data_IF_245882765194
#
_entry.id   IF_245882765194
#
_cell.length_a   1.000
_cell.length_b   1.000
_cell.length_c   1.000
_cell.angle_alpha   90.00
_cell.angle_beta   90.00
_cell.angle_gamma   90.00
#
_symmetry.space_group_name_H-M   'P 1'
#
loop_
_entity.id
_entity.type
_entity.pdbx_description
1 polymer ?
#
# COMPACT_ATOMS: atom_id res chain seq x y z
N UNK A 1 52.68 -4.24 44.52
CA UNK A 1 53.30 -5.33 43.86
C UNK A 1 52.48 -6.89 44.33
N UNK A 2 52.58 -7.62 43.79
CA UNK A 2 52.24 -9.26 44.04
C UNK A 2 50.65 -9.23 43.71
N UNK A 3 50.62 -10.16 42.84
CA UNK A 3 51.00 -11.38 41.32
C UNK A 3 49.66 -12.50 41.87
N UNK A 4 48.76 -12.38 41.45
CA UNK A 4 48.52 -13.19 40.23
C UNK A 4 47.69 -14.85 40.79
N UNK A 5 46.83 -15.19 39.79
CA UNK A 5 46.45 -16.56 39.50
C UNK A 5 45.49 -17.33 40.19
N UNK A 6 44.10 -17.66 39.80
CA UNK A 6 43.90 -19.08 39.46
C UNK A 6 42.66 -18.85 38.58
N UNK A 7 42.46 -18.94 37.61
CA UNK A 7 41.50 -19.64 36.61
C UNK A 7 40.51 -20.78 36.86
N UNK A 8 39.85 -20.66 36.76
CA UNK A 8 39.06 -22.17 36.84
C UNK A 8 37.82 -21.88 35.36
N UNK A 9 38.01 -22.31 34.78
CA UNK A 9 37.01 -22.95 33.58
C UNK A 9 36.08 -23.69 33.86
N UNK A 10 34.75 -23.23 34.02
CA UNK A 10 33.78 -24.18 34.25
C UNK A 10 32.84 -24.17 33.38
N UNK A 11 33.59 -25.09 32.33
CA UNK A 11 32.43 -25.85 31.01
C UNK A 11 30.99 -26.33 31.63
N UNK A 12 30.02 -25.70 31.03
CA UNK A 12 28.42 -26.61 31.09
C UNK A 12 28.21 -26.45 29.88
N UNK A 13 27.95 -27.39 30.07
CA UNK A 13 27.26 -28.09 28.71
C UNK A 13 25.96 -27.46 27.67
N UNK A 14 26.24 -27.15 26.62
CA UNK A 14 24.76 -25.94 25.79
C UNK A 14 24.18 -27.36 25.56
N UNK A 15 22.79 -27.62 25.65
CA UNK A 15 21.74 -28.62 25.23
C UNK A 15 21.75 -28.28 23.61
N UNK A 16 22.05 -29.19 22.55
CA UNK A 16 22.16 -29.09 21.37
C UNK A 16 20.05 -28.86 20.89
N UNK A 17 19.69 -27.67 21.36
CA UNK A 17 18.68 -27.47 20.24
C UNK A 17 18.02 -27.65 18.38
N UNK A 18 17.31 -28.45 18.37
CA UNK A 18 16.94 -29.51 17.18
C UNK A 18 17.60 -28.38 15.77
N UNK A 19 17.97 -29.07 15.12
CA UNK A 19 17.89 -28.06 13.87
C UNK A 19 16.72 -28.61 12.95
N UNK A 20 15.84 -27.81 12.80
CA UNK A 20 14.68 -27.82 12.17
C UNK A 20 15.39 -27.59 10.58
N UNK A 21 15.41 -28.46 9.72
CA UNK A 21 15.85 -28.22 8.14
C UNK A 21 14.77 -26.97 7.89
N UNK A 22 15.13 -25.69 7.33
CA UNK A 22 15.21 -24.74 6.71
C UNK A 22 14.82 -25.64 5.02
N UNK A 23 14.01 -26.46 4.56
CA UNK A 23 14.03 -26.91 3.13
C UNK A 23 14.03 -25.35 2.57
N UNK A 24 14.38 -24.93 1.96
CA UNK A 24 14.23 -23.98 1.05
C UNK A 24 13.77 -23.94 0.11
N UNK A 25 12.53 -24.19 0.21
CA UNK A 25 11.37 -23.92 -0.84
C UNK A 25 11.40 -22.52 -1.15
N UNK A 26 11.75 -23.45 -3.18
CA UNK A 26 11.61 -22.58 -4.34
C UNK A 26 10.51 -22.02 -4.25
N UNK A 27 10.88 -20.29 -4.21
CA UNK A 27 10.23 -19.25 -4.81
C UNK A 27 10.08 -19.44 -6.04
N UNK A 28 10.00 -20.70 -6.55
CA UNK A 28 9.24 -20.20 -8.50
C UNK A 28 7.50 -20.34 -8.28
N UNK A 29 7.39 -19.31 -8.56
CA UNK A 29 6.30 -18.96 -8.42
C UNK A 29 5.49 -17.44 -8.84
N UNK A 30 5.73 -16.77 -10.01
CA UNK A 30 5.48 -15.82 -10.13
C UNK A 30 3.86 -15.98 -10.82
N UNK A 31 3.30 -15.78 -9.76
CA UNK A 31 1.72 -16.02 -9.80
C UNK A 31 1.15 -14.16 -10.17
N UNK A 32 1.53 -13.95 -11.08
CA UNK A 32 1.02 -12.49 -11.70
C UNK A 32 -0.76 -12.52 -11.63
N UNK A 33 -0.86 -12.56 -10.18
CA UNK A 33 -2.34 -12.22 -10.08
C UNK A 33 -2.62 -11.20 -10.75
N UNK A 34 -3.38 -11.22 -11.78
CA UNK A 34 -4.23 -9.90 -12.72
C UNK A 34 -5.46 -10.23 -11.58
N UNK A 35 -5.59 -9.51 -10.10
CA UNK A 35 -5.94 -8.81 -9.63
C UNK A 35 -6.95 -7.77 -10.55
N UNK A 36 -8.07 -8.06 -10.74
CA UNK A 36 -9.10 -7.13 -11.27
C UNK A 36 -9.20 -6.18 -10.34
N UNK A 37 -8.36 -4.73 -10.68
CA UNK A 37 -8.52 -3.96 -9.37
C UNK A 37 -10.45 -3.74 -9.95
N UNK A 38 -11.37 -3.83 -9.26
CA UNK A 38 -12.39 -3.92 -8.55
C UNK A 38 -12.22 -2.32 -8.41
N UNK A 39 -12.46 -1.51 -9.76
CA UNK A 39 -12.58 0.05 -9.56
C UNK A 39 -13.36 0.66 -8.74
N UNK A 40 -13.56 0.15 -7.29
CA UNK A 40 -14.99 0.51 -6.22
C UNK A 40 -13.69 2.08 -5.90
N UNK A 41 -14.30 2.93 -7.00
CA UNK A 41 -13.90 4.66 -6.58
C UNK A 41 -12.70 4.59 -7.30
N UNK A 42 -12.28 4.30 -8.44
CA UNK A 42 -11.31 5.40 -8.87
C UNK A 42 -12.38 6.39 -9.69
N UNK A 43 -11.57 7.46 -9.60
CA UNK A 43 -12.50 9.02 -10.30
C UNK A 43 -12.27 7.98 -11.88
N UNK A 44 -11.81 7.15 -12.85
CA UNK A 44 -12.09 6.55 -14.32
C UNK A 44 -13.57 6.19 -14.44
N UNK A 45 -14.02 5.50 -12.80
CA UNK A 45 -15.33 5.02 -13.05
C UNK A 45 -16.06 5.73 -12.72
N UNK A 46 -16.25 7.07 -12.83
CA UNK A 46 -17.41 7.85 -12.57
C UNK A 46 -17.32 8.49 -14.15
N UNK A 47 -16.15 8.83 -14.73
CA UNK A 47 -16.24 9.44 -15.69
C UNK A 47 -16.67 8.34 -16.90
N UNK A 48 -16.44 6.70 -16.83
CA UNK A 48 -17.22 5.62 -18.06
C UNK A 48 -18.41 5.76 -17.99
N UNK A 49 -19.22 6.72 -16.98
CA UNK A 49 -20.80 6.46 -16.46
C UNK A 49 -21.44 7.70 -17.05
N UNK A 50 -20.12 8.68 -17.26
CA UNK A 50 -20.61 10.29 -17.59
C UNK A 50 -20.89 9.93 -19.14
N UNK A 51 -21.91 10.63 -19.62
CA UNK A 51 -22.16 10.34 -21.74
C UNK A 51 -21.46 11.52 -21.43
N UNK A 52 -20.00 10.71 -22.38
CA UNK A 52 -19.10 11.66 -23.42
C UNK A 52 -18.99 11.63 -24.16
N UNK A 53 -19.13 13.03 -24.88
CA UNK A 53 -18.45 13.19 -26.64
C UNK A 53 -16.91 12.27 -27.03
N UNK A 54 -16.93 11.87 -28.41
CA UNK A 54 -15.67 11.33 -28.56
C UNK A 54 -14.90 12.19 -28.39
N UNK A 55 -14.71 13.33 -28.85
CA UNK A 55 -13.59 14.26 -28.58
C UNK A 55 -13.58 14.84 -26.62
N UNK A 56 -14.54 14.75 -26.25
CA UNK A 56 -14.22 15.00 -24.80
C UNK A 56 -13.53 13.33 -24.28
N UNK A 57 -13.92 12.35 -25.05
CA UNK A 57 -12.73 11.20 -24.38
C UNK A 57 -11.83 11.00 -24.50
N UNK A 58 -11.33 11.46 -25.78
CA UNK A 58 -10.23 11.79 -26.82
C UNK A 58 -9.13 12.37 -25.85
N UNK A 59 -9.95 13.47 -25.30
CA UNK A 59 -8.86 14.73 -24.35
C UNK A 59 -8.83 13.90 -22.77
N UNK A 60 -9.88 13.22 -22.40
CA UNK A 60 -9.29 12.54 -21.04
C UNK A 60 -8.53 12.22 -21.24
N UNK A 61 -8.87 11.13 -21.96
CA UNK A 61 -7.79 9.96 -22.13
C UNK A 61 -6.13 10.59 -22.27
N UNK A 62 -6.32 11.59 -23.23
CA UNK A 62 -4.69 12.14 -23.52
C UNK A 62 -4.37 12.64 -22.13
N UNK A 63 -4.93 13.67 -20.91
CA UNK A 63 -4.75 13.92 -19.77
C UNK A 63 -4.63 13.05 -19.14
N UNK A 64 -5.20 11.89 -18.67
CA UNK A 64 -4.88 10.82 -18.10
C UNK A 64 -3.87 10.00 -18.33
N UNK A 65 -3.49 9.76 -19.88
CA UNK A 65 -2.02 9.49 -20.37
C UNK A 65 -1.08 10.14 -19.84
N UNK A 66 -0.96 11.19 -20.02
CA UNK A 66 -0.24 12.27 -19.55
C UNK A 66 0.09 12.55 -18.28
N UNK A 67 -0.43 12.35 -17.15
CA UNK A 67 -0.49 12.36 -15.99
C UNK A 67 -0.10 11.36 -15.65
N UNK A 68 -0.03 10.56 -15.91
CA UNK A 68 0.51 8.51 -15.70
C UNK A 68 2.24 8.80 -16.19
N UNK A 69 2.49 9.41 -17.43
CA UNK A 69 3.62 9.66 -17.84
C UNK A 69 4.57 10.42 -16.81
N UNK A 70 4.14 11.53 -16.21
CA UNK A 70 4.35 12.27 -15.63
C UNK A 70 4.88 11.75 -14.13
N UNK A 71 3.87 11.20 -13.32
CA UNK A 71 3.84 10.16 -12.28
C UNK A 71 4.76 9.57 -12.44
N UNK A 72 5.00 8.31 -13.39
CA UNK A 72 6.06 6.90 -13.87
C UNK A 72 7.07 8.48 -13.71
N UNK A 73 7.72 9.12 -14.35
CA UNK A 73 9.13 10.19 -14.46
C UNK A 73 9.39 10.52 -13.07
N UNK A 74 8.44 11.26 -12.64
CA UNK A 74 8.45 11.53 -10.84
C UNK A 74 9.16 10.86 -9.85
N UNK A 75 8.47 9.74 -10.21
CA UNK A 75 8.31 8.36 -9.48
C UNK A 75 9.91 7.75 -9.86
N UNK A 76 10.79 7.91 -11.02
CA UNK A 76 11.81 6.38 -11.58
C UNK A 76 12.77 7.78 -11.06
N UNK A 77 12.61 9.44 -11.35
CA UNK A 77 13.76 10.38 -10.65
C UNK A 77 14.16 10.41 -9.00
N UNK A 78 12.78 10.14 -8.42
CA UNK A 78 12.62 9.86 -6.90
C UNK A 78 13.25 8.69 -6.09
N UNK A 79 13.31 7.56 -6.96
CA UNK A 79 13.04 6.36 -6.48
C UNK A 79 13.70 6.24 -5.49
N UNK A 80 15.48 6.62 -5.79
CA UNK A 80 16.08 6.21 -4.76
C UNK A 80 15.69 6.63 -3.26
N UNK A 81 15.30 8.59 -3.27
CA UNK A 81 14.92 9.34 -2.59
C UNK A 81 13.98 8.52 -1.52
N UNK A 82 12.39 8.07 -2.45
CA UNK A 82 11.68 7.87 -1.46
C UNK A 82 11.64 6.57 -0.84
N UNK A 83 12.98 5.52 -1.16
CA UNK A 83 13.34 4.28 -0.18
C UNK A 83 13.97 4.69 0.77
N UNK A 84 15.04 5.74 0.53
CA UNK A 84 15.71 6.23 1.76
C UNK A 84 15.37 7.10 2.45
N UNK A 85 13.71 7.60 2.54
CA UNK A 85 13.03 8.72 3.14
C UNK A 85 12.44 7.12 3.64
N UNK A 86 11.60 6.31 3.06
CA UNK A 86 11.01 5.52 4.13
C UNK A 86 11.85 4.68 5.19
N UNK A 87 12.74 4.20 4.46
CA UNK A 87 13.60 3.62 5.42
C UNK A 87 13.69 4.66 6.76
N UNK A 88 14.10 5.77 6.57
CA UNK A 88 14.41 6.87 7.99
C UNK A 88 13.04 6.70 8.74
N UNK A 89 11.87 6.96 7.79
CA UNK A 89 10.77 6.89 8.86
C UNK A 89 10.39 5.60 9.85
N UNK A 90 11.02 4.71 8.68
CA UNK A 90 11.01 3.27 9.66
C UNK A 90 11.83 3.18 11.04
N UNK A 91 12.95 3.55 10.97
CA UNK A 91 14.22 3.79 12.06
C UNK A 91 13.69 4.86 13.11
N UNK A 92 13.03 5.93 12.22
CA UNK A 92 12.40 6.65 13.78
C UNK A 92 11.26 6.20 13.86
N UNK A 93 10.00 5.43 13.62
CA UNK A 93 9.44 4.63 14.05
C UNK A 93 9.99 3.87 15.61
N UNK A 94 10.80 3.02 14.57
CA UNK A 94 11.58 2.04 15.76
C UNK A 94 12.22 2.30 17.24
N UNK A 95 12.87 3.85 16.86
CA UNK A 95 13.23 4.57 17.83
C UNK A 95 12.79 5.02 19.10
N UNK A 96 11.21 5.69 18.74
CA UNK A 96 10.14 5.90 19.37
C UNK A 96 9.76 4.51 19.99
N UNK A 97 9.57 3.61 19.39
CA UNK A 97 8.85 2.55 19.98
C UNK A 97 9.72 1.62 21.06
N UNK A 98 10.84 1.56 20.33
CA UNK A 98 12.28 1.13 21.35
C UNK A 98 12.44 1.94 22.92
N UNK A 99 12.40 2.97 22.70
CA UNK A 99 12.96 3.96 23.89
C UNK A 99 11.98 3.28 25.12
N UNK A 100 13.19 3.63 26.32
CA UNK A 100 12.58 3.34 27.26
C UNK A 100 11.56 4.15 28.32
N UNK A 101 11.41 5.20 27.60
CA UNK A 101 9.63 6.30 27.60
C UNK A 101 9.89 6.66 26.67
N UNK A 102 8.31 6.77 26.22
CA UNK A 102 7.53 7.65 24.96
C UNK A 102 8.25 9.30 24.90
N UNK A 103 8.56 9.42 23.68
CA UNK A 103 8.81 10.46 22.96
C UNK A 103 7.70 10.79 22.46
N UNK A 104 6.95 11.85 22.76
CA UNK A 104 5.71 12.21 22.55
C UNK A 104 6.39 13.63 21.20
N UNK A 105 7.30 14.20 21.55
CA UNK A 105 8.10 15.13 21.01
C UNK A 105 8.33 14.42 19.55
N UNK A 106 8.87 13.50 19.28
CA UNK A 106 9.18 13.03 18.59
C UNK A 106 8.41 12.12 17.43
N UNK A 107 7.17 11.56 18.28
CA UNK A 107 6.05 11.09 17.86
C UNK A 107 5.28 11.94 16.81
N UNK A 108 4.99 13.31 17.74
CA UNK A 108 4.50 14.55 17.11
C UNK A 108 5.38 15.19 15.95
N UNK A 109 6.78 15.23 15.70
CA UNK A 109 7.27 15.20 14.45
C UNK A 109 6.83 14.26 13.30
N UNK A 110 7.32 13.30 13.74
CA UNK A 110 6.54 12.28 12.54
C UNK A 110 4.90 11.87 12.06
N UNK A 111 4.37 12.61 12.98
CA UNK A 111 3.04 13.14 12.47
C UNK A 111 2.72 14.19 10.90
N UNK A 112 3.69 15.36 11.76
CA UNK A 112 3.63 16.69 11.20
C UNK A 112 4.37 15.97 9.68
N UNK A 113 5.26 16.04 9.47
CA UNK A 113 5.99 15.19 8.34
C UNK A 113 4.99 14.49 7.17
N UNK A 114 4.55 13.66 8.13
CA UNK A 114 3.67 12.69 7.17
C UNK A 114 1.97 13.73 7.35
N UNK A 115 1.66 14.32 7.69
CA UNK A 115 0.54 14.86 7.53
C UNK A 115 0.88 16.01 6.25
N UNK A 116 2.24 16.83 6.26
CA UNK A 116 2.82 17.54 5.21
C UNK A 116 2.47 16.65 4.11
N UNK A 117 3.46 15.57 4.02
CA UNK A 117 3.39 15.19 2.21
C UNK A 117 1.96 14.59 1.86
N UNK A 118 0.80 14.27 2.51
CA UNK A 118 -0.60 14.14 3.14
C UNK A 118 -0.87 15.54 1.94
N UNK A 119 -0.85 16.11 2.39
CA UNK A 119 -1.39 17.79 1.79
C UNK A 119 -1.43 17.68 0.42
N UNK A 120 0.55 17.97 0.40
CA UNK A 120 1.22 17.99 -1.06
C UNK A 120 0.58 17.35 -2.10
N UNK A 121 -0.27 15.97 -1.49
CA UNK A 121 -0.34 14.51 -2.27
C UNK A 121 -2.08 15.24 -2.65
N UNK A 122 -2.45 15.69 -1.80
CA UNK A 122 -3.82 15.62 -2.03
C UNK A 122 -4.09 16.74 -2.60
N UNK A 123 -3.28 17.90 -2.87
CA UNK A 123 -3.49 19.35 -3.64
C UNK A 123 -3.14 18.98 -5.00
N UNK A 124 -2.15 18.08 -5.53
CA UNK A 124 -1.87 17.57 -6.90
C UNK A 124 -2.87 17.12 -6.80
N UNK A 125 -3.37 15.74 -5.81
CA UNK A 125 -4.58 14.90 -6.90
C UNK A 125 -5.81 16.39 -7.21
N UNK A 126 -6.33 16.69 -6.23
CA UNK A 126 -7.38 17.41 -6.53
C UNK A 126 -7.05 19.01 -8.05
N UNK A 127 -5.79 19.44 -8.31
CA UNK A 127 -5.53 19.78 -9.30
C UNK A 127 -5.65 19.17 -10.70
N UNK A 128 -5.40 17.80 -10.35
CA UNK A 128 -5.62 17.00 -11.57
C UNK A 128 -7.37 16.48 -11.59
N UNK A 129 -7.81 16.32 -10.77
CA UNK A 129 -8.94 16.21 -10.55
C UNK A 129 -10.51 17.38 -11.52
N UNK A 130 -9.40 18.68 -10.87
CA UNK A 130 -9.90 19.96 -11.38
C UNK A 130 -9.80 19.56 -13.25
N UNK A 131 -8.52 19.91 -13.47
CA UNK A 131 -8.37 19.05 -14.88
C UNK A 131 -8.94 18.47 -16.01
N UNK A 132 -9.24 17.29 -14.98
CA UNK A 132 -10.29 16.44 -15.95
C UNK A 132 -11.78 16.80 -15.85
N UNK A 133 -12.18 17.81 -14.80
CA UNK A 133 -13.76 18.24 -15.01
C UNK A 133 -13.96 19.46 -15.61
N UNK A 134 -13.19 19.80 -15.60
CA UNK A 134 -12.89 20.95 -16.88
C UNK A 134 -13.53 21.21 -18.28
N UNK A 135 -13.14 19.43 -18.96
CA UNK A 135 -13.54 19.16 -19.93
C UNK A 135 -15.32 18.91 -20.27
N UNK A 136 -15.86 18.79 -18.50
CA UNK A 136 -17.34 18.36 -18.31
C UNK A 136 -18.24 19.74 -19.11
N UNK A 137 -19.18 19.54 -19.68
CA UNK A 137 -19.90 20.31 -19.57
C UNK A 137 -21.17 20.64 -18.06
N UNK A 138 -21.68 21.74 -18.06
CA UNK A 138 -22.34 22.05 -16.85
C UNK A 138 -23.16 21.01 -16.49
N UNK A 139 -23.51 20.25 -16.91
CA UNK A 139 -25.06 18.91 -16.79
C UNK A 139 -24.10 17.58 -16.38
N UNK A 140 -22.77 17.72 -17.20
CA UNK A 140 -22.04 16.44 -16.46
C UNK A 140 -21.51 16.63 -15.50
N UNK A 141 -21.03 18.04 -14.94
CA UNK A 141 -20.70 18.47 -13.77
C UNK A 141 -21.26 17.71 -13.03
N UNK A 142 -22.72 18.18 -12.27
CA UNK A 142 -23.44 17.71 -11.57
C UNK A 142 -24.27 16.40 -11.31
N UNK A 143 -24.08 15.75 -12.71
CA UNK A 143 -24.04 14.06 -12.75
C UNK A 143 -22.73 13.74 -12.31
N UNK A 144 -21.59 13.68 -12.45
CA UNK A 144 -20.02 14.10 -11.92
C UNK A 144 -20.28 13.66 -10.06
N UNK A 145 -20.80 14.94 -9.56
CA UNK A 145 -20.70 15.07 -8.27
C UNK A 145 -21.88 13.96 -7.60
N UNK A 146 -22.58 13.65 -8.15
CA UNK A 146 -24.09 12.49 -7.56
C UNK A 146 -23.18 11.05 -7.86
N UNK A 147 -22.84 10.82 -8.86
CA UNK A 147 -21.61 9.20 -9.49
C UNK A 147 -20.74 9.27 -8.13
N UNK A 148 -20.11 10.35 -8.11
CA UNK A 148 -19.07 10.79 -6.70
C UNK A 148 -19.48 10.27 -5.60
N UNK A 149 -20.55 10.85 -5.11
CA UNK A 149 -21.20 10.54 -3.89
C UNK A 149 -21.56 8.97 -3.59
N UNK A 150 -22.31 8.63 -4.76
CA UNK A 150 -22.87 7.07 -4.79
C UNK A 150 -21.70 6.12 -4.97
N UNK A 151 -20.68 6.29 -5.38
CA UNK A 151 -19.10 5.87 -5.18
C UNK A 151 -18.63 6.03 -4.19
N UNK A 152 -19.31 6.77 -3.08
CA UNK A 152 -18.49 6.95 -1.37
C UNK A 152 -18.81 6.19 -0.67
N UNK A 153 -20.67 5.97 -1.14
CA UNK A 153 -21.38 4.99 0.02
C UNK A 153 -21.59 3.81 -0.71
N UNK A 154 -21.38 3.12 -1.54
CA UNK A 154 -21.06 2.03 -2.63
C UNK A 154 -19.79 1.34 -2.08
N UNK A 155 -18.98 2.13 -1.18
CA UNK A 155 -17.39 1.57 -1.03
C UNK A 155 -17.32 0.76 0.68
N UNK A 156 -18.28 0.95 0.98
CA UNK A 156 -18.70 0.18 2.43
C UNK A 156 -19.78 -1.06 2.25
N UNK A 157 -19.98 -1.78 0.93
CA UNK A 157 -21.25 -2.87 1.42
C UNK A 157 -20.30 -3.62 0.81
N UNK A 158 -19.19 -4.15 -0.57
CA UNK A 158 -18.91 -5.22 -0.91
C UNK A 158 -17.32 -5.68 0.20
N UNK A 159 -17.21 -4.83 1.07
CA UNK A 159 -16.12 -5.00 2.18
C UNK A 159 -16.60 -6.73 2.90
N UNK A 160 -17.90 -6.51 3.44
CA UNK A 160 -18.66 -7.73 4.26
C UNK A 160 -18.83 -9.06 3.43
N UNK A 161 -19.00 -9.22 2.40
CA UNK A 161 -19.39 -10.21 1.35
C UNK A 161 -18.01 -11.31 0.80
N UNK A 162 -16.73 -10.53 1.16
CA UNK A 162 -15.51 -11.22 0.52
C UNK A 162 -15.15 -12.20 1.45
N UNK A 163 -15.19 -11.67 2.84
CA UNK A 163 -14.69 -12.63 3.85
C UNK A 163 -15.12 -13.62 4.12
N UNK A 164 -16.34 -14.06 3.66
CA UNK A 164 -16.83 -15.53 4.37
C UNK A 164 -16.70 -16.90 3.79
N UNK A 165 -16.00 -16.46 2.04
CA UNK A 165 -16.29 -17.36 0.76
C UNK A 165 -14.60 -18.35 1.24
N UNK A 166 -13.88 -17.96 1.96
CA UNK A 166 -12.43 -18.47 1.71
C UNK A 166 -12.25 -19.70 3.24
N UNK A 167 -13.05 -19.96 3.92
CA UNK A 167 -12.74 -20.80 5.03
C UNK A 167 -13.20 -22.24 4.80
N UNK A 168 -14.03 -22.42 3.65
CA UNK A 168 -14.66 -24.18 3.25
C UNK A 168 -14.27 -24.28 2.35
N UNK A 169 -12.60 -25.20 2.24
CA UNK A 169 -12.53 -26.06 0.92
C UNK A 169 -11.14 -26.58 1.26
N UNK A 170 -10.71 -27.45 2.76
CA UNK A 170 -10.03 -28.72 2.29
C UNK A 170 -9.94 -29.53 3.42
N UNK A 171 -9.83 -30.74 2.67
CA UNK A 171 -10.16 -32.03 3.33
C UNK A 171 -11.36 -32.98 3.99
N UNK A 172 -11.36 -34.08 3.56
CA UNK A 172 -10.60 -35.39 2.73
C UNK A 172 -11.79 -36.14 2.41
N UNK A 173 -11.11 -37.06 1.84
CA UNK A 173 -11.52 -38.54 1.12
C UNK A 173 -10.44 -38.85 -0.01
N UNK A 174 -9.73 -39.49 0.25
CA UNK A 174 -8.70 -40.40 -0.39
C UNK A 174 -8.65 -42.12 -0.69
N UNK A 175 -9.70 -43.04 -0.09
CA UNK A 175 -9.95 -43.82 -0.07
C UNK A 175 -8.41 -44.18 -0.49
N UNK A 176 -7.99 -45.51 0.01
CA UNK A 176 -7.02 -46.53 -0.56
C UNK A 176 -7.26 -47.60 -1.04
N UNK A 177 -7.39 -48.16 -2.53
CA UNK A 177 -7.32 -48.96 -3.09
C UNK A 177 -7.12 -50.41 -2.77
N UNK A 178 -7.56 -51.35 -2.51
CA UNK A 178 -6.60 -52.66 -2.24
C UNK A 178 -6.32 -53.52 -3.35
#
# INVERSE_FOLDING_TARGET
MNLSKKLIVAAIALPLFAGSAFADGDRSGKGRHHQERHTCASEAGAFQQLSLSEAQQAELKKLRKSHREQMMQQREQHKERMSAHQAEKNERVKKILLAPTFDSNAAQQLADDAAAMLASMTVKKLAFEHELVSVLTAEQKQQYISLKQDHKKGRCDSKRGHDKRMHGKHHGESEPNA
#
